data_IF_284807828779
#
_entry.id   IF_284807828779
#
_cell.length_a   1.000
_cell.length_b   1.000
_cell.length_c   1.000
_cell.angle_alpha   90.00
_cell.angle_beta   90.00
_cell.angle_gamma   90.00
#
_symmetry.space_group_name_H-M   'P 1'
#
loop_
_entity.id
_entity.type
_entity.pdbx_description
1 polymer ?
#
# COMPACT_ATOMS: atom_id res chain seq x y z
N UNK A 1 -67.65 -14.52 -61.59
CA UNK A 1 -66.83 -13.48 -60.74
C UNK A 1 -66.90 -14.22 -58.93
N UNK A 2 -66.13 -14.91 -57.46
CA UNK A 2 -65.44 -13.98 -57.26
C UNK A 2 -64.33 -15.74 -56.48
N UNK A 3 -63.09 -15.49 -57.06
CA UNK A 3 -62.25 -16.43 -56.05
C UNK A 3 -62.33 -16.17 -54.83
N UNK A 4 -62.15 -17.83 -54.32
CA UNK A 4 -61.75 -17.52 -52.63
C UNK A 4 -61.33 -19.23 -52.81
N UNK A 5 -59.73 -19.10 -52.73
CA UNK A 5 -59.31 -20.42 -52.34
C UNK A 5 -59.36 -21.06 -50.72
N UNK A 6 -59.84 -22.17 -50.75
CA UNK A 6 -59.88 -23.28 -49.87
C UNK A 6 -58.20 -23.74 -49.74
N UNK A 7 -57.55 -23.53 -48.68
CA UNK A 7 -56.60 -24.98 -47.66
C UNK A 7 -55.86 -24.39 -46.84
N UNK A 8 -56.41 -25.67 -45.69
CA UNK A 8 -55.91 -26.10 -44.18
C UNK A 8 -54.74 -25.06 -43.74
N UNK A 9 -55.24 -25.16 -42.30
CA UNK A 9 -54.23 -25.07 -41.17
C UNK A 9 -54.15 -26.25 -40.61
N UNK A 10 -53.17 -26.49 -40.71
CA UNK A 10 -52.32 -27.79 -39.48
C UNK A 10 -51.67 -27.14 -38.00
N UNK A 11 -51.69 -27.67 -36.94
CA UNK A 11 -51.00 -27.68 -35.63
C UNK A 11 -49.81 -28.26 -36.26
N UNK A 12 -48.90 -27.60 -35.43
CA UNK A 12 -47.68 -27.99 -34.61
C UNK A 12 -46.43 -27.58 -35.54
N UNK A 13 -45.65 -26.83 -35.24
CA UNK A 13 -44.18 -26.98 -35.72
C UNK A 13 -43.35 -26.16 -34.46
N UNK A 14 -42.44 -26.92 -33.65
CA UNK A 14 -41.62 -25.82 -32.70
C UNK A 14 -40.82 -25.50 -33.47
N UNK A 15 -40.42 -23.96 -33.25
CA UNK A 15 -39.83 -22.77 -33.35
C UNK A 15 -38.48 -22.76 -32.64
N UNK A 16 -37.46 -22.74 -32.81
CA UNK A 16 -36.52 -23.52 -31.75
C UNK A 16 -36.25 -21.91 -31.23
N UNK A 17 -36.73 -21.53 -30.49
CA UNK A 17 -36.01 -20.62 -29.15
C UNK A 17 -34.61 -21.34 -28.41
N UNK A 18 -33.76 -21.18 -29.34
CA UNK A 18 -32.31 -20.99 -28.90
C UNK A 18 -32.47 -20.13 -27.40
N UNK A 19 -32.70 -20.82 -25.87
CA UNK A 19 -32.05 -19.40 -24.86
C UNK A 19 -30.52 -19.83 -25.71
N UNK A 20 -30.43 -18.49 -25.49
CA UNK A 20 -28.46 -17.91 -25.50
C UNK A 20 -28.50 -18.22 -23.70
N UNK A 21 -27.68 -19.21 -24.05
CA UNK A 21 -26.64 -19.47 -22.53
C UNK A 21 -26.48 -17.83 -22.17
N UNK A 22 -26.58 -17.90 -20.56
CA UNK A 22 -25.77 -17.20 -19.69
C UNK A 22 -24.01 -17.07 -20.43
N UNK A 23 -23.45 -16.33 -21.19
CA UNK A 23 -21.89 -16.17 -21.60
C UNK A 23 -21.28 -17.00 -20.30
N UNK A 24 -20.85 -18.06 -20.59
CA UNK A 24 -19.37 -18.24 -19.63
C UNK A 24 -19.03 -17.37 -19.97
N UNK A 25 -18.66 -16.12 -18.08
CA UNK A 25 -17.98 -16.08 -17.98
C UNK A 25 -16.22 -16.64 -18.27
N UNK A 26 -15.55 -16.37 -19.41
CA UNK A 26 -14.00 -16.57 -19.71
C UNK A 26 -13.54 -16.47 -18.85
N UNK A 27 -13.16 -17.37 -18.03
CA UNK A 27 -12.28 -17.21 -16.66
C UNK A 27 -11.10 -16.80 -17.34
N UNK A 28 -10.74 -15.11 -16.72
CA UNK A 28 -9.50 -14.59 -17.03
C UNK A 28 -8.41 -15.19 -16.12
N UNK A 29 -8.05 -16.29 -16.33
CA UNK A 29 -6.73 -16.87 -15.45
C UNK A 29 -5.85 -16.38 -15.04
N UNK A 30 -5.68 -16.87 -13.71
CA UNK A 30 -4.82 -16.04 -12.81
C UNK A 30 -3.54 -16.81 -13.38
N UNK A 31 -2.74 -15.44 -14.01
CA UNK A 31 -1.66 -15.76 -14.01
C UNK A 31 -0.47 -14.92 -13.29
N UNK A 32 0.71 -15.72 -12.56
CA UNK A 32 1.60 -15.28 -11.61
C UNK A 32 2.61 -15.26 -12.57
N UNK A 33 3.72 -14.26 -12.00
CA UNK A 33 4.86 -14.47 -13.07
C UNK A 33 6.12 -14.06 -11.88
N UNK A 34 7.02 -14.28 -12.07
CA UNK A 34 8.48 -14.78 -11.01
C UNK A 34 9.83 -14.34 -12.19
N UNK A 35 10.22 -13.53 -11.56
CA UNK A 35 11.35 -12.72 -12.25
C UNK A 35 12.59 -12.85 -11.17
N UNK A 36 13.66 -14.31 -11.67
CA UNK A 36 14.78 -14.17 -10.74
C UNK A 36 16.33 -13.94 -11.32
N UNK A 37 16.00 -13.74 -12.63
CA UNK A 37 17.18 -12.92 -13.28
C UNK A 37 16.82 -11.60 -13.87
N UNK A 38 17.78 -10.80 -14.37
CA UNK A 38 17.89 -9.80 -15.33
C UNK A 38 17.08 -10.06 -16.77
N UNK A 39 17.82 -11.06 -17.10
CA UNK A 39 16.98 -11.70 -18.33
C UNK A 39 15.81 -11.68 -18.53
N UNK A 40 14.83 -12.29 -17.27
CA UNK A 40 13.55 -12.70 -17.50
C UNK A 40 12.58 -11.38 -17.14
N UNK A 41 13.33 -10.56 -16.35
CA UNK A 41 12.61 -9.02 -16.48
C UNK A 41 12.51 -8.52 -17.95
N UNK A 42 13.82 -8.68 -18.71
CA UNK A 42 14.07 -7.93 -19.66
C UNK A 42 13.49 -8.42 -21.14
N UNK A 43 13.17 -9.87 -21.19
CA UNK A 43 12.04 -10.50 -22.21
C UNK A 43 10.81 -10.05 -21.93
N UNK A 44 10.54 -9.88 -20.76
CA UNK A 44 8.66 -9.50 -20.46
C UNK A 44 8.63 -8.34 -21.14
N UNK A 45 9.20 -7.52 -21.31
CA UNK A 45 8.83 -6.30 -22.10
C UNK A 45 8.28 -6.53 -23.50
N UNK A 46 8.80 -8.12 -24.15
CA UNK A 46 8.02 -7.92 -25.86
C UNK A 46 6.51 -8.61 -25.00
N UNK A 47 6.16 -8.75 -24.38
CA UNK A 47 4.77 -9.37 -24.13
C UNK A 47 3.58 -8.11 -24.52
N UNK A 48 3.78 -7.15 -24.41
CA UNK A 48 3.09 -6.24 -24.24
C UNK A 48 1.67 -6.04 -23.58
N UNK A 49 2.04 -6.77 -22.26
CA UNK A 49 1.03 -6.60 -21.44
C UNK A 49 1.00 -5.36 -20.60
N UNK A 50 -0.48 -4.92 -20.36
CA UNK A 50 -0.95 -4.27 -19.18
C UNK A 50 -1.30 -4.01 -17.64
N UNK A 51 -2.21 -5.05 -17.91
CA UNK A 51 -2.79 -6.00 -16.70
C UNK A 51 -2.19 -7.39 -16.55
N UNK A 52 -1.76 -7.61 -15.17
CA UNK A 52 -1.51 -8.78 -14.70
C UNK A 52 -2.49 -9.11 -13.81
N UNK A 53 -3.33 -10.41 -14.44
CA UNK A 53 -4.29 -11.44 -13.19
C UNK A 53 -4.43 -11.40 -12.68
N UNK A 54 -2.87 -11.40 -11.34
CA UNK A 54 -2.36 -12.76 -10.66
C UNK A 54 -0.48 -11.96 -10.21
N UNK A 55 0.41 -12.11 -9.33
CA UNK A 55 1.27 -11.95 -8.74
C UNK A 55 2.20 -11.49 -9.41
N UNK A 56 3.25 -10.70 -9.13
CA UNK A 56 4.26 -10.03 -9.74
C UNK A 56 5.51 -10.73 -8.52
N UNK A 57 6.00 -11.35 -8.57
CA UNK A 57 7.46 -11.59 -7.87
C UNK A 57 8.73 -11.46 -8.14
N UNK A 58 9.58 -10.71 -7.90
CA UNK A 58 10.92 -10.34 -8.53
C UNK A 58 11.75 -10.87 -7.46
N UNK A 59 12.81 -11.43 -7.28
CA UNK A 59 13.26 -12.14 -5.93
C UNK A 59 15.18 -12.29 -6.58
N UNK A 60 15.84 -12.01 -7.23
CA UNK A 60 16.70 -12.09 -8.10
C UNK A 60 18.15 -11.06 -8.05
N UNK A 61 18.98 -11.53 -6.89
CA UNK A 61 19.73 -10.63 -6.44
C UNK A 61 20.80 -9.70 -7.45
N UNK A 62 20.91 -10.08 -8.40
CA UNK A 62 21.14 -9.38 -9.85
C UNK A 62 20.82 -8.61 -10.86
N UNK A 63 19.17 -8.81 -10.54
CA UNK A 63 18.39 -7.33 -10.94
C UNK A 63 18.96 -6.46 -10.80
N UNK A 64 19.14 -5.69 -11.56
CA UNK A 64 19.60 -3.57 -11.41
C UNK A 64 18.36 -2.73 -12.07
N UNK A 65 17.31 -3.74 -12.82
CA UNK A 65 16.57 -2.30 -12.99
C UNK A 65 14.73 -3.82 -13.52
N UNK A 66 14.10 -2.85 -13.24
CA UNK A 66 12.71 -3.39 -13.81
C UNK A 66 12.15 -3.01 -15.33
N UNK A 67 12.92 -2.40 -15.86
CA UNK A 67 12.60 -1.93 -17.38
C UNK A 67 11.40 -2.44 -18.30
N UNK A 68 11.51 -3.95 -17.79
CA UNK A 68 10.62 -4.91 -18.80
C UNK A 68 9.28 -4.65 -17.97
N UNK A 69 9.15 -4.08 -17.40
CA UNK A 69 7.69 -4.17 -16.48
C UNK A 69 7.17 -2.68 -16.74
N UNK A 70 7.73 -1.38 -17.60
CA UNK A 70 7.36 -0.12 -17.93
C UNK A 70 6.00 0.13 -18.23
N UNK A 71 5.09 -1.02 -18.95
CA UNK A 71 3.94 -0.87 -19.52
C UNK A 71 2.75 -1.65 -18.62
N UNK A 72 3.09 -2.22 -17.37
CA UNK A 72 2.03 -2.92 -16.49
C UNK A 72 1.23 -1.64 -15.79
N UNK A 73 0.23 -1.56 -15.82
CA UNK A 73 -0.36 -0.59 -15.29
C UNK A 73 -1.68 -1.04 -13.88
N UNK A 74 -1.97 -2.16 -13.94
CA UNK A 74 -2.79 -2.80 -13.19
C UNK A 74 -1.90 -3.98 -12.44
N UNK A 75 -1.95 -4.50 -11.57
CA UNK A 75 -1.16 -5.93 -10.70
C UNK A 75 -2.90 -6.34 -10.09
N UNK A 76 -4.12 -7.30 -10.20
CA UNK A 76 -4.92 -7.97 -9.26
C UNK A 76 -4.58 -8.95 -8.15
N UNK A 77 -3.48 -9.14 -8.56
CA UNK A 77 -2.56 -9.91 -7.38
C UNK A 77 -1.89 -8.90 -6.26
N UNK A 78 -0.86 -9.85 -5.88
CA UNK A 78 0.19 -8.86 -4.75
C UNK A 78 1.19 -8.54 -5.89
N UNK A 79 2.34 -7.65 -5.48
CA UNK A 79 3.57 -7.46 -6.17
C UNK A 79 4.57 -7.30 -4.86
N UNK A 80 4.78 -8.20 -5.41
CA UNK A 80 6.27 -8.53 -4.33
C UNK A 80 7.82 -8.57 -5.21
N UNK A 81 8.63 -7.62 -4.22
CA UNK A 81 10.15 -7.52 -4.92
C UNK A 81 10.76 -7.70 -3.32
N UNK A 82 11.53 -9.25 -3.59
CA UNK A 82 12.35 -9.76 -2.41
C UNK A 82 13.56 -9.91 -2.40
N UNK A 83 14.57 -9.47 -2.20
CA UNK A 83 15.91 -9.82 -1.85
C UNK A 83 16.90 -9.29 -3.32
N UNK A 84 16.28 -8.21 -3.53
CA UNK A 84 16.99 -7.84 -4.96
C UNK A 84 18.11 -6.46 -4.65
N UNK A 85 19.27 -7.06 -4.26
CA UNK A 85 20.45 -6.56 -3.74
C UNK A 85 20.82 -5.45 -4.45
N UNK A 86 20.67 -5.74 -5.91
CA UNK A 86 21.42 -4.63 -7.10
C UNK A 86 20.78 -3.53 -7.38
N UNK A 87 18.91 -3.84 -7.15
CA UNK A 87 17.97 -2.58 -7.76
C UNK A 87 18.02 -1.57 -6.36
N UNK A 88 18.01 -0.61 -7.62
CA UNK A 88 18.23 0.78 -6.69
C UNK A 88 16.97 1.37 -6.22
N UNK A 89 16.10 1.16 -7.26
CA UNK A 89 14.44 1.84 -7.54
C UNK A 89 13.69 1.40 -8.56
N UNK A 90 12.74 1.52 -8.70
CA UNK A 90 11.51 0.88 -9.52
C UNK A 90 10.80 1.30 -10.30
N UNK A 91 12.16 2.64 -11.31
CA UNK A 91 11.67 2.79 -12.44
C UNK A 91 10.86 2.22 -13.23
N UNK A 92 11.25 0.79 -13.51
CA UNK A 92 10.19 -0.11 -14.65
C UNK A 92 8.47 0.13 -13.90
N UNK A 93 8.21 0.51 -13.32
CA UNK A 93 7.07 0.46 -12.72
C UNK A 93 5.95 1.32 -12.92
N UNK A 94 7.13 2.77 -13.81
CA UNK A 94 6.76 4.30 -13.90
C UNK A 94 5.01 4.23 -14.28
N UNK A 95 4.20 3.38 -15.15
CA UNK A 95 3.24 3.14 -15.33
C UNK A 95 1.88 2.24 -14.48
N UNK A 96 2.75 1.88 -13.68
CA UNK A 96 1.56 1.12 -12.43
C UNK A 96 0.84 1.71 -11.26
N UNK A 97 -0.58 1.59 -12.33
CA UNK A 97 -1.58 2.54 -11.16
C UNK A 97 -2.26 2.33 -10.01
N UNK A 98 -2.52 0.74 -10.26
CA UNK A 98 -3.12 0.00 -9.26
C UNK A 98 -2.46 -1.29 -8.58
N UNK A 99 -2.51 -1.54 -7.58
CA UNK A 99 -2.28 -2.99 -6.96
C UNK A 99 -3.48 -3.43 -6.06
N UNK A 100 -4.14 -4.81 -6.76
CA UNK A 100 -5.44 -4.76 -5.97
C UNK A 100 -4.94 -5.94 -4.86
N UNK A 101 -3.63 -6.45 -4.75
CA UNK A 101 -3.12 -6.89 -3.07
C UNK A 101 -2.29 -6.81 -3.12
N UNK A 102 -1.09 -6.95 -1.93
CA UNK A 102 -0.55 -6.33 -1.06
C UNK A 102 1.38 -6.02 -2.17
N UNK A 103 1.58 -4.94 -1.81
CA UNK A 103 2.72 -4.36 -2.38
C UNK A 103 3.84 -4.60 -1.01
N UNK A 104 4.98 -5.56 -1.48
CA UNK A 104 5.99 -6.19 -0.49
C UNK A 104 6.65 -5.87 -1.01
N UNK A 105 7.73 -4.77 -0.20
CA UNK A 105 9.58 -4.69 -0.66
C UNK A 105 10.28 -4.90 1.12
N UNK A 106 10.90 -6.16 0.42
CA UNK A 106 11.26 -6.91 1.80
C UNK A 106 13.02 -7.29 1.03
N UNK A 107 13.61 -7.74 2.28
CA UNK A 107 14.99 -7.27 1.98
C UNK A 107 15.77 -6.90 0.92
N UNK A 108 15.57 -5.91 0.15
CA UNK A 108 16.08 -5.36 -0.82
C UNK A 108 17.17 -3.94 -0.58
N UNK A 109 18.32 -4.53 0.09
CA UNK A 109 19.79 -3.75 0.69
C UNK A 109 20.03 -3.03 -0.76
N UNK A 110 19.55 -2.95 -1.17
CA UNK A 110 20.54 -1.94 -2.73
C UNK A 110 18.95 -0.97 -2.90
N UNK A 111 17.90 -0.57 -2.71
CA UNK A 111 16.99 -0.01 -2.68
C UNK A 111 16.63 1.38 -2.19
N UNK A 112 17.38 2.13 -2.63
CA UNK A 112 17.32 3.71 -1.88
C UNK A 112 15.98 4.32 -1.98
N UNK A 113 15.07 4.57 -2.70
CA UNK A 113 13.75 4.77 -3.00
C UNK A 113 12.82 4.18 -3.83
N UNK A 114 11.58 4.93 -3.93
CA UNK A 114 10.69 4.17 -4.98
C UNK A 114 10.59 4.64 -5.96
N UNK A 115 11.27 5.32 -6.33
CA UNK A 115 10.96 6.12 -7.78
C UNK A 115 10.63 4.97 -8.51
N UNK A 116 9.57 5.49 -9.55
CA UNK A 116 9.04 4.31 -10.53
C UNK A 116 7.53 4.55 -9.95
N UNK A 117 6.80 4.65 -8.41
CA UNK A 117 5.95 4.33 -8.29
C UNK A 117 4.96 5.65 -8.33
N UNK A 118 5.54 6.63 -9.26
CA UNK A 118 4.91 7.80 -9.46
C UNK A 118 3.57 7.89 -9.81
N UNK A 119 3.24 6.95 -10.81
CA UNK A 119 1.84 6.62 -10.85
C UNK A 119 0.49 6.00 -10.19
N UNK A 120 0.81 5.35 -9.81
CA UNK A 120 0.63 4.29 -7.97
C UNK A 120 -0.34 5.26 -7.05
N UNK A 121 -1.66 5.08 -7.85
CA UNK A 121 -3.03 5.51 -6.91
C UNK A 121 -3.61 4.78 -5.89
N UNK A 122 -3.61 3.52 -5.83
CA UNK A 122 -4.37 2.95 -4.95
C UNK A 122 -3.32 1.39 -4.72
N UNK A 123 -3.18 0.47 -3.26
CA UNK A 123 -3.43 -0.41 -2.66
C UNK A 123 -4.48 -0.97 -1.71
N UNK A 124 -5.27 -1.91 -2.44
CA UNK A 124 -6.07 -2.36 -2.19
C UNK A 124 -6.02 -2.87 -0.74
N UNK A 125 -4.94 -3.99 -0.24
CA UNK A 125 -4.40 -4.24 0.74
C UNK A 125 -3.28 -3.74 1.15
N UNK A 126 -2.32 -4.63 1.77
CA UNK A 126 -1.28 -4.37 2.82
C UNK A 126 -0.01 -3.70 2.12
N UNK A 127 0.58 -3.05 2.52
CA UNK A 127 2.43 -2.07 2.12
C UNK A 127 2.80 -2.44 3.38
N UNK A 128 3.64 -3.66 2.87
CA UNK A 128 5.01 -4.02 3.42
C UNK A 128 6.53 -3.62 3.16
N UNK A 129 6.89 -2.51 3.92
CA UNK A 129 8.52 -2.37 3.68
C UNK A 129 9.41 -3.12 5.14
N UNK A 130 9.62 -3.88 4.21
CA UNK A 130 10.92 -4.49 5.75
C UNK A 130 12.22 -4.79 5.45
N UNK A 131 13.18 -4.34 6.14
CA UNK A 131 14.01 -4.40 5.98
C UNK A 131 15.35 -4.20 4.39
N UNK A 132 14.58 -2.84 4.76
CA UNK A 132 15.32 -2.09 3.35
C UNK A 132 16.32 -1.28 3.67
N UNK A 133 17.53 -1.33 3.79
CA UNK A 133 18.32 -1.08 4.68
C UNK A 133 18.85 0.38 4.18
N UNK A 134 18.57 0.31 2.67
CA UNK A 134 19.15 1.69 1.93
C UNK A 134 18.16 2.66 1.61
N UNK A 135 16.95 2.11 2.01
CA UNK A 135 15.49 2.89 1.85
C UNK A 135 15.71 4.39 2.24
N UNK A 136 15.62 5.58 1.68
CA UNK A 136 16.06 7.03 2.08
C UNK A 136 15.25 7.62 2.35
N UNK A 137 14.21 7.09 1.07
CA UNK A 137 12.93 7.93 1.04
C UNK A 137 11.50 7.07 0.00
N UNK A 138 10.48 7.71 0.56
CA UNK A 138 9.31 6.72 -0.49
C UNK A 138 8.71 7.66 -1.61
N UNK A 139 10.00 8.84 -2.04
CA UNK A 139 9.99 9.03 -3.31
C UNK A 139 9.14 8.41 -4.65
N UNK A 140 8.38 8.70 -5.24
CA UNK A 140 7.52 8.12 -5.74
C UNK A 140 5.90 7.60 -5.59
N UNK A 141 5.68 7.18 -4.23
CA UNK A 141 4.64 7.42 -3.57
C UNK A 141 3.79 8.30 -3.34
N UNK A 142 4.22 9.52 -4.41
CA UNK A 142 3.32 10.77 -4.42
C UNK A 142 1.71 11.11 -4.52
N UNK A 143 1.27 10.07 -5.56
CA UNK A 143 0.08 10.31 -5.66
C UNK A 143 -1.06 8.87 -5.30
N UNK A 144 -0.41 8.21 -4.52
CA UNK A 144 -0.81 7.10 -3.68
C UNK A 144 -1.80 7.76 -2.26
N UNK A 145 -3.07 7.13 -2.68
CA UNK A 145 -4.76 8.13 -1.56
C UNK A 145 -4.63 6.79 -0.82
N UNK A 146 -5.19 5.63 -1.46
CA UNK A 146 -5.33 4.69 -0.69
C UNK A 146 -4.41 3.56 -0.37
N UNK A 147 -4.66 2.83 0.63
CA UNK A 147 -3.84 2.02 1.64
C UNK A 147 -5.12 1.18 1.91
N UNK A 148 -5.90 -0.03 1.72
CA UNK A 148 -6.87 -0.49 2.24
C UNK A 148 -6.79 -1.35 3.19
N UNK A 149 -5.35 -1.91 3.85
CA UNK A 149 -4.45 -2.23 5.17
C UNK A 149 -3.90 -1.74 5.67
N UNK A 150 -2.84 -2.68 5.92
CA UNK A 150 -1.91 -1.71 6.85
C UNK A 150 -0.39 -1.40 5.95
N UNK A 151 -0.08 -0.33 7.32
CA UNK A 151 1.23 0.15 6.32
C UNK A 151 2.66 -0.23 7.16
N UNK A 152 3.14 -0.98 6.57
CA UNK A 152 4.03 -1.66 7.86
C UNK A 152 5.54 -1.04 7.37
N UNK A 153 5.93 -0.47 7.75
CA UNK A 153 7.77 0.03 8.19
C UNK A 153 8.28 -0.31 9.08
N UNK A 154 8.96 -1.88 8.99
CA UNK A 154 10.17 -2.32 9.95
C UNK A 154 11.47 -2.60 9.15
N UNK A 155 11.98 -1.66 9.89
CA UNK A 155 13.97 -2.20 10.36
C UNK A 155 14.00 -1.59 8.82
N UNK A 156 13.88 0.00 8.81
CA UNK A 156 14.44 0.93 7.52
C UNK A 156 15.22 1.70 7.76
N UNK A 157 16.43 1.39 8.13
CA UNK A 157 17.24 2.48 9.53
C UNK A 157 17.54 3.95 8.53
N UNK A 158 17.91 4.20 7.21
CA UNK A 158 18.10 5.16 6.90
C UNK A 158 16.52 5.80 6.46
N UNK A 159 15.81 5.33 6.33
CA UNK A 159 14.34 6.29 5.87
C UNK A 159 14.04 7.63 6.32
N UNK A 160 14.40 8.81 6.32
CA UNK A 160 14.41 9.95 6.30
C UNK A 160 13.34 10.75 5.98
N UNK A 161 12.69 10.33 4.87
CA UNK A 161 11.30 11.23 4.56
C UNK A 161 10.34 10.32 3.96
N UNK A 162 8.65 10.42 4.53
CA UNK A 162 7.97 9.22 4.12
C UNK A 162 6.89 10.74 3.79
N UNK A 163 6.94 11.91 3.07
CA UNK A 163 6.38 13.58 2.63
C UNK A 163 5.12 12.96 1.87
N UNK A 164 5.95 11.64 0.72
CA UNK A 164 5.12 11.19 -0.55
C UNK A 164 3.73 10.51 0.55
N UNK A 165 3.99 10.30 1.28
CA UNK A 165 2.12 9.79 1.82
C UNK A 165 1.21 10.91 1.83
N UNK A 166 1.32 12.05 1.79
CA UNK A 166 0.85 13.24 2.28
C UNK A 166 -0.55 13.09 1.35
N UNK A 167 -1.06 12.23 0.46
CA UNK A 167 -2.48 12.24 -0.22
C UNK A 167 -3.05 10.72 0.78
N UNK A 168 -2.81 9.82 1.69
CA UNK A 168 -3.14 8.80 2.30
C UNK A 168 -4.02 9.39 3.41
N UNK A 169 -5.62 9.25 3.69
CA UNK A 169 -6.09 9.46 4.49
C UNK A 169 -6.79 8.55 5.44
N UNK A 170 -6.45 7.29 5.26
CA UNK A 170 -7.34 6.05 6.22
C UNK A 170 -6.67 5.23 5.42
N UNK A 171 -5.96 4.15 6.70
CA UNK A 171 -5.99 2.57 6.89
C UNK A 171 -6.61 2.07 7.10
N UNK A 172 -7.01 1.21 6.00
CA UNK A 172 -8.07 0.22 6.36
C UNK A 172 -8.05 -0.86 7.74
N UNK A 173 -6.04 -0.73 8.27
CA UNK A 173 -5.63 -1.69 9.26
C UNK A 173 -4.74 -1.17 10.31
N UNK A 174 -3.63 -1.05 10.11
CA UNK A 174 -2.73 -0.75 11.14
C UNK A 174 -1.62 0.09 10.63
N UNK A 175 -1.13 1.03 11.64
CA UNK A 175 0.14 1.82 10.96
C UNK A 175 1.23 1.25 12.35
N UNK A 176 1.94 0.67 11.56
CA UNK A 176 3.55 -0.36 11.72
C UNK A 176 4.28 0.32 11.66
N UNK A 177 5.36 1.35 12.58
CA UNK A 177 6.43 1.99 12.33
C UNK A 177 7.48 1.67 13.00
N UNK A 178 8.59 1.02 12.71
CA UNK A 178 9.28 -0.01 13.91
C UNK A 178 10.73 0.54 13.13
N UNK A 179 12.42 0.63 14.00
CA UNK A 179 13.28 1.07 13.70
C UNK A 179 13.04 1.47 12.58
N UNK A 180 13.16 2.80 12.41
CA UNK A 180 13.18 3.72 11.33
C UNK A 180 13.90 5.01 11.83
N UNK A 181 15.21 4.54 12.50
CA UNK A 181 15.73 5.31 13.00
C UNK A 181 16.66 6.76 12.53
N UNK A 182 16.48 6.69 11.37
CA UNK A 182 16.47 8.19 10.89
C UNK A 182 15.32 9.24 10.67
N UNK A 183 14.31 8.70 10.72
CA UNK A 183 12.94 9.34 10.90
C UNK A 183 12.83 10.69 12.01
N UNK A 184 12.86 11.39 11.75
CA UNK A 184 13.16 12.46 12.77
C UNK A 184 11.14 13.27 12.72
N UNK A 185 10.30 13.22 12.04
CA UNK A 185 9.17 13.62 12.14
C UNK A 185 8.09 13.06 10.77
N UNK A 186 6.95 12.62 11.16
CA UNK A 186 5.96 11.98 10.43
C UNK A 186 5.38 12.66 9.05
N UNK A 187 5.91 13.93 9.00
CA UNK A 187 5.77 14.99 7.79
C UNK A 187 5.30 13.98 6.80
N UNK A 188 4.10 13.93 6.18
CA UNK A 188 3.19 12.96 5.29
C UNK A 188 2.56 12.80 5.79
N UNK A 189 2.16 12.22 6.86
CA UNK A 189 0.79 11.66 7.37
C UNK A 189 -0.57 12.49 7.89
N UNK A 190 0.06 13.54 7.32
CA UNK A 190 -0.67 15.18 8.08
C UNK A 190 -2.00 14.86 7.85
N UNK A 191 -2.42 14.20 6.72
CA UNK A 191 -3.64 14.07 6.20
C UNK A 191 -4.32 12.62 6.82
N UNK A 192 -3.71 11.62 7.14
CA UNK A 192 -3.89 10.48 7.82
C UNK A 192 -5.01 10.99 9.12
N UNK A 193 -6.51 10.69 8.79
CA UNK A 193 -7.81 10.70 9.66
C UNK A 193 -8.31 9.30 10.37
N UNK A 194 -7.60 8.31 9.86
CA UNK A 194 -8.75 6.77 10.11
C UNK A 194 -7.49 6.09 9.96
N UNK A 195 -7.02 5.00 11.04
CA UNK A 195 -6.62 3.85 11.09
C UNK A 195 -7.35 3.14 11.83
N UNK A 196 -8.19 1.91 11.07
CA UNK A 196 -9.30 0.84 11.97
C UNK A 196 -8.70 0.20 12.70
N UNK A 197 -7.27 -0.41 12.84
CA UNK A 197 -7.02 -0.55 14.18
C UNK A 197 -5.70 -0.19 14.58
N UNK A 198 -4.70 -0.64 14.55
CA UNK A 198 -3.09 -0.34 15.60
C UNK A 198 -2.61 1.12 14.94
N UNK A 199 -2.54 1.91 16.25
CA UNK A 199 -1.13 2.83 15.95
C UNK A 199 0.09 2.07 16.59
N UNK A 200 1.30 1.47 15.87
CA UNK A 200 2.05 1.57 16.71
C UNK A 200 3.75 2.40 15.79
N UNK A 201 4.05 2.65 17.00
CA UNK A 201 5.04 3.49 16.75
C UNK A 201 6.44 2.94 17.61
N UNK A 202 7.42 2.33 17.18
CA UNK A 202 8.19 1.47 18.28
C UNK A 202 9.75 1.93 17.99
N UNK A 203 10.61 2.06 18.39
CA UNK A 203 12.05 1.94 18.15
C UNK A 203 12.64 3.10 17.28
N UNK A 204 11.74 4.22 17.32
CA UNK A 204 12.33 5.24 16.39
C UNK A 204 12.90 6.73 17.13
N UNK A 205 14.26 6.21 17.03
CA UNK A 205 15.59 6.92 18.10
C UNK A 205 15.61 8.16 17.69
N UNK A 206 15.55 8.44 16.76
CA UNK A 206 15.36 9.95 16.05
C UNK A 206 14.11 10.92 15.80
N UNK A 207 13.11 10.05 16.20
CA UNK A 207 12.07 10.72 15.98
C UNK A 207 11.51 11.83 17.38
N UNK A 208 11.71 13.12 16.86
CA UNK A 208 11.16 14.23 17.63
C UNK A 208 9.64 14.86 18.09
N UNK A 209 9.09 14.30 16.95
CA UNK A 209 7.48 14.72 17.03
C UNK A 209 6.52 14.23 16.43
N UNK A 210 5.26 13.97 17.10
CA UNK A 210 4.11 13.36 16.45
C UNK A 210 3.32 14.22 15.29
N UNK A 211 3.69 15.59 15.55
CA UNK A 211 2.87 16.44 14.32
C UNK A 211 2.45 15.96 13.41
N UNK A 212 3.29 15.25 12.66
CA UNK A 212 3.07 14.43 11.78
C UNK A 212 1.31 13.77 11.48
N UNK A 213 0.93 13.28 12.52
CA UNK A 213 -0.38 12.73 12.87
C UNK A 213 -1.60 13.98 13.21
N UNK A 214 -1.09 15.17 13.46
CA UNK A 214 -2.12 16.36 13.75
C UNK A 214 -3.57 16.26 12.82
N UNK A 215 -3.90 15.51 12.02
CA UNK A 215 -5.20 15.14 11.11
C UNK A 215 -5.54 13.85 11.48
N UNK A 216 -4.73 13.12 12.59
CA UNK A 216 -5.65 11.51 12.95
C UNK A 216 -7.09 12.30 14.34
N UNK A 217 -8.03 11.31 13.57
CA UNK A 217 -9.15 11.19 14.26
C UNK A 217 -9.78 10.43 15.14
N UNK A 218 -9.37 8.99 14.31
CA UNK A 218 -9.52 7.99 14.87
C UNK A 218 -8.63 6.99 14.79
N UNK A 219 -8.48 5.98 15.67
CA UNK A 219 -7.65 4.70 15.61
C UNK A 219 -8.74 3.89 16.56
N UNK A 220 -8.99 2.83 16.16
CA UNK A 220 -9.81 1.18 16.70
C UNK A 220 -9.56 0.43 17.27
N UNK A 221 -8.14 0.94 17.79
CA UNK A 221 -7.70 -0.30 18.21
C UNK A 221 -6.34 0.38 19.21
N UNK A 222 -5.42 -0.22 19.62
CA UNK A 222 -4.34 0.70 20.36
C UNK A 222 -3.82 1.60 19.69
N UNK A 223 -3.35 2.63 20.75
CA UNK A 223 -1.96 3.90 20.33
C UNK A 223 -0.96 3.31 21.22
N UNK A 224 0.25 2.58 20.70
CA UNK A 224 1.19 2.29 21.53
C UNK A 224 2.29 2.90 21.00
N UNK A 225 3.09 3.50 21.80
CA UNK A 225 4.02 4.77 21.48
C UNK A 225 5.63 4.66 22.40
N UNK A 226 6.15 3.37 21.69
CA UNK A 226 7.30 3.47 22.92
C UNK A 226 8.70 3.03 22.20
N UNK A 227 9.53 2.81 23.17
CA UNK A 227 10.98 3.00 23.12
C UNK A 227 11.17 4.03 21.39
N UNK A 228 11.07 5.33 21.96
CA UNK A 228 11.79 6.48 20.63
C UNK A 228 12.12 7.25 21.19
N UNK A 229 13.80 7.30 21.85
CA UNK A 229 14.51 8.44 22.51
C UNK A 229 14.34 9.46 22.58
N UNK A 230 14.30 10.07 21.25
CA UNK A 230 14.10 11.41 20.83
C UNK A 230 12.69 12.13 20.65
N UNK A 231 11.77 10.91 21.60
CA UNK A 231 10.14 11.53 21.16
C UNK A 231 10.05 12.25 22.50
N UNK A 232 9.84 14.22 21.75
CA UNK A 232 9.69 14.70 23.18
C UNK A 232 8.13 15.36 23.04
N UNK A 233 7.35 15.45 22.10
CA UNK A 233 6.52 15.71 21.51
C UNK A 233 5.17 15.21 20.66
N UNK A 234 4.59 14.56 21.83
CA UNK A 234 3.43 13.93 21.36
C UNK A 234 2.01 14.97 20.67
N UNK A 235 1.82 16.08 20.82
CA UNK A 235 0.72 16.94 20.35
C UNK A 235 0.18 16.88 19.50
N UNK A 236 1.02 16.19 18.56
CA UNK A 236 0.08 15.15 16.69
C UNK A 236 -0.65 14.21 17.41
N UNK A 237 -0.98 14.11 18.60
CA UNK A 237 -1.74 13.17 18.49
C UNK A 237 -3.38 13.48 19.55
N UNK A 238 -3.30 14.86 19.68
CA UNK A 238 -4.39 15.72 20.46
C UNK A 238 -5.92 15.79 20.16
N UNK A 239 -5.70 15.65 18.80
CA UNK A 239 -6.91 15.47 18.06
C UNK A 239 -7.21 14.38 18.10
N UNK A 240 -7.31 13.40 18.05
CA UNK A 240 -7.32 11.48 18.08
C UNK A 240 -7.97 11.71 19.63
N UNK A 241 -7.04 11.94 20.67
CA UNK A 241 -7.12 11.90 22.83
C UNK A 241 -8.43 12.91 22.61
N UNK A 242 -8.24 14.16 22.29
CA UNK A 242 -9.86 14.79 22.23
C UNK A 242 -11.21 13.98 21.41
N UNK A 243 -11.06 13.66 20.40
CA UNK A 243 -12.14 13.05 19.35
C UNK A 243 -12.62 12.08 20.35
N UNK A 244 -12.36 11.35 21.53
CA UNK A 244 -12.81 10.07 22.62
C UNK A 244 -12.60 9.04 22.10
N UNK A 245 -10.94 9.03 22.00
CA UNK A 245 -10.20 7.81 21.64
C UNK A 245 -10.32 6.77 23.02
N UNK A 246 -10.32 5.69 23.34
CA UNK A 246 -10.98 4.66 24.09
C UNK A 246 -10.25 3.70 24.28
N UNK A 247 -9.50 3.42 23.26
CA UNK A 247 -8.54 1.92 23.14
C UNK A 247 -7.32 2.13 24.10
N UNK A 248 -6.39 1.11 24.07
CA UNK A 248 -5.60 0.72 24.93
C UNK A 248 -4.26 1.89 24.82
N UNK A 249 -3.90 3.13 25.75
CA UNK A 249 -2.43 3.69 25.36
C UNK A 249 -1.49 3.91 25.80
N UNK A 250 -0.41 2.99 25.70
CA UNK A 250 0.80 3.05 26.30
C UNK A 250 1.74 4.24 25.77
N UNK A 251 2.15 5.05 26.40
CA UNK A 251 3.78 5.66 26.11
C UNK A 251 4.89 5.11 27.44
N UNK A 252 5.73 4.55 26.65
CA UNK A 252 7.16 4.35 27.44
C UNK A 252 8.33 4.40 26.91
N UNK A 253 9.71 4.66 27.61
CA UNK A 253 10.67 4.95 26.91
C UNK A 253 10.86 5.70 26.16
N UNK A 254 9.98 6.58 25.89
CA UNK A 254 10.40 7.96 25.15
C UNK A 254 10.97 9.34 25.46
N UNK A 255 11.51 9.97 25.12
CA UNK A 255 11.48 11.40 25.46
C UNK A 255 10.86 12.08 26.59
N UNK A 256 9.49 11.94 25.85
CA UNK A 256 8.60 12.46 26.55
C UNK A 256 7.10 11.10 26.62
N UNK A 257 6.88 11.10 27.89
CA UNK A 257 5.22 9.77 28.09
C UNK A 257 4.17 10.09 28.97
N UNK A 258 3.71 10.89 28.54
CA UNK A 258 2.51 11.30 28.88
C UNK A 258 1.27 10.46 28.58
N UNK A 259 0.73 10.64 30.01
CA UNK A 259 -0.97 10.20 30.04
C UNK A 259 -1.99 10.61 28.77
N UNK A 260 -2.61 10.11 28.84
CA UNK A 260 -4.15 10.61 28.40
C UNK A 260 -4.46 11.50 28.86
N UNK A 261 -4.71 11.58 29.83
CA UNK A 261 -4.80 13.14 30.74
C UNK A 261 -4.47 14.27 30.49
N UNK A 262 -2.92 13.94 30.38
CA UNK A 262 -1.90 15.16 30.03
C UNK A 262 -2.02 15.53 28.73
N UNK A 263 -2.22 14.60 27.93
CA UNK A 263 -2.67 15.12 26.65
C UNK A 263 -3.97 15.95 26.66
N UNK A 264 -5.49 15.78 26.90
CA UNK A 264 -6.27 16.23 27.54
C UNK A 264 -6.29 17.97 27.85
N UNK A 265 -5.36 17.69 28.81
CA UNK A 265 -4.87 18.85 29.89
C UNK A 265 -3.53 20.02 28.70
N UNK A 266 -3.07 19.62 27.34
CA UNK A 266 -2.42 20.21 26.88
C UNK A 266 -0.97 19.73 27.61
N UNK A 267 -0.35 18.78 28.40
CA UNK A 267 0.99 18.26 28.47
C UNK A 267 1.09 17.82 27.58
N UNK A 268 1.13 17.80 26.35
CA UNK A 268 1.77 16.65 25.61
C UNK A 268 3.20 16.90 24.63
N UNK A 269 4.10 17.39 25.10
CA UNK A 269 5.27 18.12 25.04
C UNK A 269 6.26 18.43 26.24
N UNK A 270 7.87 18.11 26.47
CA UNK A 270 8.42 18.57 26.97
C UNK A 270 9.87 19.15 26.55
#
# INVERSE_FOLDING_TARGET
MTKAYYLLLPLLALCGCQLISPEEEEENPIVNFEFTTQAEVDDFFNRFISEINGDITVRGGEITNLNGLLRIQVIRGDLRIVGTSELPNLDGLSTLRRVEGDLELINNSGLINLRGLTSLEAIQSNVYLINNWSLISLRGLDNLAEIGGELVFNTIPELADISSLSNVTTLGNELYLNNCTSLKNLEGLHNLEFITSDLNIIGNDSLESLEGLRGLLHVGGQVFVVENGGLTDLCGITSLINNGFSGNYETRDNGYNPTQDDIVDGNCSN
#
